data_IF_031167251017
#
_entry.id   IF_031167251017
#
_cell.length_a   1.000
_cell.length_b   1.000
_cell.length_c   1.000
_cell.angle_alpha   90.00
_cell.angle_beta   90.00
_cell.angle_gamma   90.00
#
_symmetry.space_group_name_H-M   'P 1'
#
loop_
_entity.id
_entity.type
_entity.pdbx_description
1 polymer ?
#
# COMPACT_ATOMS: atom_id res chain seq x y z
N UNK A 1 20.26 -21.71 26.91
CA UNK A 1 19.13 -22.13 26.12
C UNK A 1 18.89 -22.08 24.67
N UNK A 2 18.78 -22.88 24.08
CA UNK A 2 19.05 -22.93 22.39
C UNK A 2 17.73 -23.03 22.09
N UNK A 3 17.56 -22.02 20.99
CA UNK A 3 16.11 -22.06 19.96
C UNK A 3 16.00 -23.43 19.31
N UNK A 4 14.78 -23.67 19.53
CA UNK A 4 14.65 -24.54 18.96
C UNK A 4 13.68 -24.74 17.54
N UNK A 5 13.98 -23.52 16.90
CA UNK A 5 13.03 -22.99 15.50
C UNK A 5 14.60 -23.35 14.66
N UNK A 6 14.41 -24.15 14.20
CA UNK A 6 15.65 -24.51 12.56
C UNK A 6 15.53 -23.40 11.77
N UNK A 7 16.66 -23.11 10.99
CA UNK A 7 16.83 -22.11 10.37
C UNK A 7 15.53 -22.03 8.74
N UNK A 8 15.57 -23.41 8.22
CA UNK A 8 14.27 -23.99 7.66
C UNK A 8 12.84 -23.77 7.61
N UNK A 9 12.63 -23.60 8.77
CA UNK A 9 11.16 -23.20 9.81
C UNK A 9 11.39 -21.60 9.79
N UNK A 10 12.42 -21.16 9.63
CA UNK A 10 12.40 -19.37 9.97
C UNK A 10 12.11 -19.01 8.30
N UNK A 11 13.16 -19.95 7.27
CA UNK A 11 12.76 -19.18 5.89
C UNK A 11 11.38 -19.33 5.37
N UNK A 12 10.51 -20.45 5.97
CA UNK A 12 9.35 -20.83 5.90
C UNK A 12 7.62 -20.07 6.38
N UNK A 13 8.13 -19.78 7.86
CA UNK A 13 7.64 -18.43 8.37
C UNK A 13 7.80 -16.87 7.35
N UNK A 14 8.87 -16.92 7.06
CA UNK A 14 9.19 -15.65 6.35
C UNK A 14 8.37 -15.62 4.67
N UNK A 15 8.63 -16.68 4.22
CA UNK A 15 7.64 -17.29 2.95
C UNK A 15 6.35 -17.12 3.33
N UNK A 16 5.78 -17.80 4.12
CA UNK A 16 4.23 -17.41 4.52
C UNK A 16 4.00 -16.28 4.41
N UNK A 17 4.41 -15.66 5.40
CA UNK A 17 4.13 -13.67 5.37
C UNK A 17 4.21 -13.17 4.11
N UNK A 18 5.33 -13.34 3.50
CA UNK A 18 4.89 -12.49 2.49
C UNK A 18 4.13 -13.07 1.49
N UNK A 19 4.09 -14.29 1.29
CA UNK A 19 2.85 -14.63 0.18
C UNK A 19 1.61 -13.92 0.59
N UNK A 20 1.20 -14.66 2.35
CA UNK A 20 -0.34 -14.10 2.75
C UNK A 20 0.12 -13.19 3.88
N UNK A 21 0.25 -12.04 3.24
CA UNK A 21 0.28 -10.58 4.16
C UNK A 21 -0.68 -10.62 4.74
N UNK A 22 -0.80 -10.22 5.97
CA UNK A 22 -1.99 -9.64 7.01
C UNK A 22 -3.47 -8.98 6.19
N UNK A 23 -4.33 -9.75 6.83
CA UNK A 23 -6.20 -8.83 5.95
C UNK A 23 -5.59 -7.38 6.05
N UNK A 24 -5.61 -6.54 5.05
CA UNK A 24 -5.44 -4.84 4.95
C UNK A 24 -4.15 -4.62 5.19
N UNK A 25 -3.07 -5.48 4.87
CA UNK A 25 -1.91 -5.12 4.44
C UNK A 25 -2.00 -4.49 2.77
N UNK A 26 -2.31 -3.24 2.24
CA UNK A 26 -2.52 -3.09 1.10
C UNK A 26 -1.13 -2.18 0.27
N UNK A 27 -0.24 -1.84 0.83
CA UNK A 27 0.97 -1.06 0.66
C UNK A 27 1.76 -1.59 -0.53
N UNK A 28 2.04 -2.67 -0.70
CA UNK A 28 2.69 -3.36 -1.53
C UNK A 28 2.29 -3.52 -3.16
N UNK A 29 0.38 -3.43 -2.62
CA UNK A 29 -0.05 -3.12 -3.77
C UNK A 29 -0.41 -1.44 -4.90
N UNK A 30 0.29 -0.73 -3.79
CA UNK A 30 0.12 0.69 -4.01
C UNK A 30 1.88 0.64 -4.28
N UNK A 31 2.51 0.53 -3.78
CA UNK A 31 3.97 1.24 -4.18
C UNK A 31 4.86 -0.33 -3.76
N UNK A 32 4.92 -1.10 -5.15
CA UNK A 32 5.52 -2.30 -5.52
C UNK A 32 7.00 -2.28 -4.87
N UNK A 33 7.78 -3.48 -4.49
CA UNK A 33 8.71 -3.77 -3.39
C UNK A 33 9.52 -3.93 -4.79
N UNK A 34 11.19 -3.52 -4.92
CA UNK A 34 12.04 -3.19 -5.33
C UNK A 34 13.27 -3.64 -4.60
N UNK A 35 13.78 -5.09 -4.61
CA UNK A 35 14.90 -5.46 -3.95
C UNK A 35 15.91 -4.57 -4.66
N UNK A 36 17.56 -4.48 -3.41
CA UNK A 36 18.53 -3.78 -3.73
C UNK A 36 19.36 -4.22 -3.34
N UNK A 37 20.16 -4.42 -3.83
CA UNK A 37 21.77 -5.24 -3.18
C UNK A 37 23.24 -4.32 -2.36
N UNK A 38 21.98 -3.16 -2.58
CA UNK A 38 22.79 -1.81 -1.57
C UNK A 38 21.96 -0.98 -0.68
N UNK A 39 21.96 -0.66 0.53
CA UNK A 39 21.71 -0.25 1.45
C UNK A 39 21.21 1.67 1.25
N UNK A 40 21.84 1.87 0.15
CA UNK A 40 22.08 3.30 -0.48
C UNK A 40 22.67 3.58 -1.68
N UNK A 41 22.20 4.32 -2.55
CA UNK A 41 22.21 4.65 -3.68
C UNK A 41 21.62 5.43 -4.62
N UNK A 42 21.59 5.20 -6.03
CA UNK A 42 21.15 6.67 -6.89
C UNK A 42 20.73 5.21 -8.29
N UNK A 43 19.44 5.64 -8.87
CA UNK A 43 19.36 5.21 -10.24
C UNK A 43 18.28 6.37 -11.16
N UNK A 44 18.68 6.69 -12.07
CA UNK A 44 17.80 7.87 -12.71
C UNK A 44 17.18 7.01 -13.89
N UNK A 45 15.91 7.82 -13.70
CA UNK A 45 14.13 7.36 -14.64
C UNK A 45 13.78 8.43 -15.15
N UNK A 46 12.92 7.90 -16.18
CA UNK A 46 12.77 9.25 -17.39
C UNK A 46 11.12 10.09 -16.26
N UNK A 47 11.78 11.33 -16.18
CA UNK A 47 11.17 12.22 -15.91
C UNK A 47 9.66 12.82 -16.80
N UNK A 48 9.07 11.69 -17.22
CA UNK A 48 7.93 11.92 -18.24
C UNK A 48 6.39 11.73 -17.32
N UNK A 49 6.27 13.42 -17.58
CA UNK A 49 5.08 13.73 -16.47
C UNK A 49 3.61 13.29 -16.81
N UNK A 50 3.81 12.98 -18.20
CA UNK A 50 2.68 12.86 -18.72
C UNK A 50 2.89 11.66 -19.94
N UNK A 51 1.91 11.16 -20.72
CA UNK A 51 2.39 10.34 -22.20
C UNK A 51 1.77 11.69 -23.41
N UNK A 52 2.73 11.84 -24.07
CA UNK A 52 2.12 12.87 -25.37
C UNK A 52 1.70 11.94 -26.47
N UNK A 53 0.78 12.43 -27.18
CA UNK A 53 0.21 12.32 -28.01
C UNK A 53 1.29 12.15 -29.13
N UNK A 54 1.24 10.95 -30.05
CA UNK A 54 1.98 11.35 -31.53
C UNK A 54 1.50 12.37 -32.17
N UNK A 55 2.60 13.16 -33.27
CA UNK A 55 2.12 14.37 -34.03
C UNK A 55 1.97 13.51 -35.10
N UNK A 56 0.63 13.79 -35.49
CA UNK A 56 -0.55 13.64 -36.53
C UNK A 56 -0.37 14.79 -37.83
N UNK A 57 0.14 14.62 -38.79
CA UNK A 57 -0.28 15.38 -40.34
C UNK A 57 1.37 15.99 -40.53
N UNK A 58 2.54 15.33 -40.24
CA UNK A 58 3.86 15.46 -40.88
C UNK A 58 3.82 16.39 -42.24
N UNK A 59 4.47 17.02 -42.46
CA UNK A 59 4.58 17.75 -44.26
C UNK A 59 6.03 16.68 -44.44
N UNK A 60 5.34 16.56 -45.38
CA UNK A 60 7.32 15.91 -46.21
C UNK A 60 8.57 16.68 -45.98
N UNK A 61 9.49 16.34 -45.61
CA UNK A 61 10.70 16.80 -45.28
C UNK A 61 11.29 18.16 -43.95
N UNK A 62 10.16 17.93 -43.26
CA UNK A 62 10.34 18.38 -42.24
C UNK A 62 11.07 17.29 -41.00
N UNK A 63 11.72 17.32 -39.97
CA UNK A 63 12.11 16.64 -38.93
C UNK A 63 10.90 16.62 -38.03
N UNK A 64 11.05 15.49 -37.44
CA UNK A 64 9.69 15.67 -36.47
C UNK A 64 10.25 16.25 -35.00
N UNK A 65 9.32 16.70 -34.54
CA UNK A 65 9.63 17.16 -33.16
C UNK A 65 10.39 16.12 -31.92
N UNK A 66 11.33 16.37 -31.65
CA UNK A 66 12.16 15.44 -30.31
C UNK A 66 11.27 15.68 -29.17
N UNK A 67 10.42 14.94 -28.44
CA UNK A 67 10.30 14.78 -27.23
C UNK A 67 11.49 14.99 -26.34
N UNK A 68 11.66 15.89 -25.74
CA UNK A 68 13.15 15.31 -24.82
C UNK A 68 12.59 14.90 -23.41
N UNK A 69 13.55 13.26 -23.34
CA UNK A 69 12.62 12.88 -21.92
C UNK A 69 13.55 13.59 -20.89
N UNK A 70 13.60 13.68 -19.92
CA UNK A 70 14.86 14.09 -19.30
C UNK A 70 14.79 12.92 -18.43
N UNK A 71 16.22 12.87 -17.21
CA UNK A 71 16.41 11.84 -16.59
C UNK A 71 16.41 12.68 -15.31
N UNK A 72 16.14 11.88 -14.10
CA UNK A 72 15.92 12.07 -12.94
C UNK A 72 17.07 11.29 -12.13
N UNK A 73 17.66 12.00 -11.45
CA UNK A 73 18.40 10.67 -10.33
C UNK A 73 17.43 11.04 -8.79
N UNK A 74 17.39 9.51 -8.65
CA UNK A 74 16.86 9.63 -7.60
C UNK A 74 17.60 8.69 -6.43
N UNK A 75 18.00 9.47 -5.31
CA UNK A 75 18.94 8.61 -4.36
C UNK A 75 17.98 7.79 -3.33
N UNK A 76 18.50 6.85 -2.67
CA UNK A 76 17.86 5.56 -1.47
C UNK A 76 18.51 5.72 -0.89
N UNK A 77 18.13 5.34 0.49
CA UNK A 77 18.50 4.88 1.28
C UNK A 77 17.95 4.01 2.69
N UNK A 78 18.03 2.91 2.50
CA UNK A 78 17.16 1.97 3.25
C UNK A 78 17.24 1.97 4.51
N UNK A 79 16.54 2.70 5.28
CA UNK A 79 16.71 2.77 7.16
C UNK A 79 16.12 1.04 7.57
N UNK A 80 16.33 1.18 8.76
CA UNK A 80 16.41 0.07 9.40
C UNK A 80 15.25 -0.27 10.22
N UNK A 81 14.43 -0.87 10.11
CA UNK A 81 13.36 -0.92 10.97
C UNK A 81 13.16 -3.04 11.45
N UNK A 82 13.63 -2.66 13.01
CA UNK A 82 13.47 -3.59 13.56
C UNK A 82 12.72 -3.73 14.71
N UNK A 83 11.91 -4.83 15.26
CA UNK A 83 11.20 -4.86 16.04
C UNK A 83 11.30 -6.33 17.15
N UNK A 84 11.28 -6.12 18.17
CA UNK A 84 11.70 -7.37 19.68
C UNK A 84 10.33 -7.40 20.48
N UNK A 85 10.17 -9.03 20.21
CA UNK A 85 9.38 -9.81 20.87
C UNK A 85 10.10 -10.13 22.46
N UNK A 86 9.45 -10.46 23.10
CA UNK A 86 9.91 -10.37 24.43
C UNK A 86 9.16 -12.44 25.26
N UNK A 87 9.30 -13.68 25.19
CA UNK A 87 8.87 -14.16 26.36
C UNK A 87 9.65 -14.64 26.90
N UNK A 88 8.64 -14.73 28.22
CA UNK A 88 9.66 -15.40 29.27
C UNK A 88 9.48 -17.16 29.16
N UNK A 89 9.98 -17.46 30.16
CA UNK A 89 9.88 -19.24 30.12
C UNK A 89 8.47 -19.82 30.64
N UNK A 90 7.98 -18.97 31.36
CA UNK A 90 6.50 -19.43 32.15
C UNK A 90 5.73 -19.19 31.03
N UNK A 91 5.77 -17.99 30.42
CA UNK A 91 4.68 -17.77 29.11
C UNK A 91 5.18 -18.77 28.23
N UNK A 92 6.17 -19.34 27.61
CA UNK A 92 6.68 -20.22 26.70
C UNK A 92 6.08 -21.49 27.74
N UNK A 93 5.73 -21.97 28.55
CA UNK A 93 5.61 -23.21 29.12
C UNK A 93 4.30 -23.63 28.85
N UNK A 94 3.48 -21.76 28.80
CA UNK A 94 2.01 -22.01 28.61
C UNK A 94 1.69 -22.25 27.36
N UNK A 95 2.53 -21.56 26.39
CA UNK A 95 2.22 -21.34 24.95
C UNK A 95 2.58 -22.86 24.57
N UNK A 96 2.65 -24.11 25.50
CA UNK A 96 2.88 -25.40 24.47
C UNK A 96 4.15 -25.86 24.46
N UNK A 97 5.70 -24.94 25.20
CA UNK A 97 6.93 -24.96 25.02
C UNK A 97 7.82 -24.15 24.04
N UNK A 98 9.02 -24.28 24.29
CA UNK A 98 9.69 -23.32 23.64
C UNK A 98 9.64 -23.06 22.08
N UNK A 99 9.65 -24.42 21.45
CA UNK A 99 9.31 -24.38 19.98
C UNK A 99 7.98 -23.40 19.44
N UNK A 100 7.06 -23.90 19.96
CA UNK A 100 5.67 -22.85 19.46
C UNK A 100 6.16 -21.41 19.97
N UNK A 101 6.92 -21.39 21.34
CA UNK A 101 7.06 -20.02 21.84
C UNK A 101 8.05 -18.81 20.77
N UNK A 102 8.78 -19.66 19.74
CA UNK A 102 9.78 -19.05 19.20
C UNK A 102 9.10 -18.47 17.82
N UNK A 103 8.20 -19.78 17.25
CA UNK A 103 7.41 -19.63 16.36
C UNK A 103 6.53 -18.06 16.26
N UNK A 104 5.54 -18.40 17.37
CA UNK A 104 4.86 -17.10 18.09
C UNK A 104 5.73 -15.88 18.43
N UNK A 105 6.91 -15.87 18.69
CA UNK A 105 7.85 -14.80 19.30
C UNK A 105 8.30 -14.40 17.38
N UNK A 106 8.34 -14.81 17.20
CA UNK A 106 8.76 -14.50 15.40
C UNK A 106 7.95 -13.96 14.14
N UNK A 107 6.74 -14.77 14.72
CA UNK A 107 5.74 -14.19 14.03
C UNK A 107 5.18 -12.75 14.05
N UNK A 108 5.11 -12.24 15.35
CA UNK A 108 5.04 -11.29 16.06
C UNK A 108 5.69 -10.05 15.88
N UNK A 109 7.20 -10.00 16.05
CA UNK A 109 8.01 -9.14 15.65
C UNK A 109 8.01 -9.16 13.86
N UNK A 110 8.22 -9.91 13.38
CA UNK A 110 7.80 -10.15 11.68
C UNK A 110 6.75 -9.42 11.32
N UNK A 111 5.15 -9.13 11.87
CA UNK A 111 4.02 -8.45 11.96
C UNK A 111 3.76 -7.00 12.00
N UNK A 112 5.09 -6.55 13.53
CA UNK A 112 5.35 -5.61 13.69
C UNK A 112 6.01 -4.99 12.92
N UNK A 113 7.00 -5.36 12.09
CA UNK A 113 7.99 -4.43 11.05
C UNK A 113 7.05 -4.45 9.83
N UNK A 114 5.81 -5.71 9.28
CA UNK A 114 5.09 -5.58 8.30
C UNK A 114 4.89 -3.99 8.66
N UNK A 115 3.59 -3.72 9.87
CA UNK A 115 2.89 -2.78 10.31
C UNK A 115 3.80 -1.93 9.87
N UNK A 116 5.02 -1.46 10.64
CA UNK A 116 5.93 -0.18 10.10
C UNK A 116 5.88 -0.25 8.38
N UNK A 117 6.38 -0.77 8.26
CA UNK A 117 6.32 -0.72 6.12
C UNK A 117 5.03 -0.42 5.81
N UNK A 118 3.83 -0.47 6.24
CA UNK A 118 2.76 -0.44 5.71
C UNK A 118 2.34 1.05 6.16
N UNK A 119 2.51 2.03 7.64
CA UNK A 119 2.16 2.88 8.31
C UNK A 119 3.27 3.80 7.18
N UNK A 120 4.61 2.94 6.51
CA UNK A 120 5.54 4.40 5.75
C UNK A 120 4.70 4.33 4.13
N UNK A 121 4.03 3.38 4.29
CA UNK A 121 3.74 3.53 2.59
C UNK A 121 2.09 4.34 2.92
N UNK A 122 1.53 4.17 3.89
CA UNK A 122 -0.08 4.63 3.93
C UNK A 122 0.45 6.19 4.25
N UNK A 123 1.78 6.91 5.12
CA UNK A 123 1.88 8.24 4.98
C UNK A 123 2.24 8.71 3.77
N UNK A 124 2.73 7.91 2.73
CA UNK A 124 2.92 8.92 1.50
C UNK A 124 1.71 8.76 0.49
N UNK A 125 1.05 7.40 0.20
CA UNK A 125 -0.38 7.81 -0.49
C UNK A 125 -1.20 8.39 0.11
N UNK A 126 -1.52 8.30 1.78
CA UNK A 126 -2.41 9.78 1.87
C UNK A 126 -2.20 11.09 2.71
N UNK A 127 -0.68 10.94 2.64
CA UNK A 127 -0.01 12.24 3.05
C UNK A 127 -0.70 13.47 3.10
N UNK A 128 -0.76 14.13 1.52
CA UNK A 128 -0.82 15.19 0.73
C UNK A 128 -2.24 15.48 0.63
N UNK A 129 -2.91 16.53 1.61
CA UNK A 129 -4.17 16.40 0.70
C UNK A 129 -4.26 17.23 -0.75
N UNK A 130 -5.08 16.99 -1.36
CA UNK A 130 -5.89 17.99 -2.43
C UNK A 130 -6.72 18.72 -2.90
N UNK A 131 -8.32 17.81 -1.94
CA UNK A 131 -9.44 18.48 -1.50
C UNK A 131 -9.86 17.80 -0.42
N UNK A 132 -11.10 18.74 0.23
CA UNK A 132 -12.07 18.26 1.11
C UNK A 132 -12.71 17.77 0.67
N UNK A 133 -13.44 16.19 0.61
CA UNK A 133 -14.45 15.21 0.46
C UNK A 133 -15.77 16.20 0.72
N UNK A 134 -16.44 16.26 0.24
CA UNK A 134 -18.19 16.53 -0.15
C UNK A 134 -18.82 15.75 -0.21
N UNK A 135 -19.75 14.81 0.40
CA UNK A 135 -20.57 13.55 0.19
C UNK A 135 -21.20 13.81 -1.20
N UNK A 136 -22.12 15.44 -0.86
CA UNK A 136 -23.01 15.62 -2.05
C UNK A 136 -22.48 15.93 -3.28
N UNK A 137 -21.30 15.50 -3.74
CA UNK A 137 -20.84 16.51 -4.97
C UNK A 137 -19.71 15.13 -5.19
N UNK A 138 -19.69 14.13 -4.35
CA UNK A 138 -18.39 12.81 -4.42
C UNK A 138 -18.06 12.38 -6.01
N UNK A 139 -19.27 11.73 -6.43
CA UNK A 139 -19.24 11.75 -7.92
C UNK A 139 -18.37 12.34 -8.89
N UNK A 140 -18.57 13.74 -8.97
CA UNK A 140 -18.25 15.04 -9.34
C UNK A 140 -16.99 15.31 -8.61
N UNK A 141 -16.18 15.25 -7.99
CA UNK A 141 -15.16 15.22 -7.31
C UNK A 141 -14.34 14.21 -7.14
N UNK A 142 -14.84 12.56 -7.47
CA UNK A 142 -13.78 11.84 -8.11
C UNK A 142 -13.72 11.95 -9.22
N UNK A 143 -14.74 12.45 -10.14
CA UNK A 143 -14.69 12.21 -11.91
C UNK A 143 -12.87 13.74 -12.03
N UNK A 144 -12.99 14.75 -11.65
CA UNK A 144 -12.41 15.79 -11.45
C UNK A 144 -10.63 15.11 -10.54
N UNK A 145 -10.90 14.16 -9.98
CA UNK A 145 -9.25 13.86 -9.18
C UNK A 145 -9.31 12.44 -10.63
N UNK A 146 -10.01 11.96 -11.73
CA UNK A 146 -9.85 10.91 -12.01
C UNK A 146 -9.48 11.70 -13.54
N UNK A 147 -9.77 12.74 -13.60
CA UNK A 147 -9.32 13.88 -14.73
C UNK A 147 -7.65 13.90 -14.79
N UNK A 148 -7.49 14.73 -13.60
CA UNK A 148 -6.45 14.94 -13.37
C UNK A 148 -5.10 14.18 -13.39
N UNK A 149 -5.94 12.91 -12.58
CA UNK A 149 -4.92 11.83 -13.19
C UNK A 149 -5.24 11.30 -14.72
N UNK A 150 -5.49 11.23 -15.39
CA UNK A 150 -5.77 11.09 -16.57
C UNK A 150 -4.77 10.80 -17.50
N UNK A 151 -3.38 11.75 -17.07
CA UNK A 151 -2.41 11.66 -18.14
C UNK A 151 -1.13 11.20 -17.93
N UNK A 152 -1.51 10.00 -16.71
CA UNK A 152 -0.53 9.58 -16.16
C UNK A 152 -1.26 7.60 -16.03
N UNK A 153 -0.24 7.00 -17.07
CA UNK A 153 -0.59 5.66 -17.16
C UNK A 153 -0.74 4.59 -16.09
N UNK A 154 -1.43 3.51 -16.42
CA UNK A 154 -1.24 2.18 -15.29
C UNK A 154 -3.04 2.38 -14.76
N UNK A 155 -3.12 1.84 -13.69
CA UNK A 155 -4.71 1.24 -12.79
C UNK A 155 -4.37 2.25 -11.97
N UNK A 156 -6.01 2.64 -12.43
CA UNK A 156 -6.72 4.07 -11.06
C UNK A 156 -7.21 2.61 -9.95
N UNK A 157 -6.17 2.80 -8.75
CA UNK A 157 -6.93 2.32 -7.62
C UNK A 157 -7.62 3.46 -6.04
N UNK A 158 -8.49 3.38 -5.64
CA UNK A 158 -9.04 3.92 -4.20
C UNK A 158 -8.57 3.37 -3.46
N UNK A 159 -7.53 4.22 -2.30
CA UNK A 159 -7.30 3.13 -1.16
C UNK A 159 -7.24 4.01 0.26
N UNK A 160 -8.10 3.35 0.90
CA UNK A 160 -8.26 3.94 2.28
C UNK A 160 -8.82 2.96 3.68
N UNK A 161 -8.63 3.76 4.63
CA UNK A 161 -9.01 2.45 5.99
C UNK A 161 -10.03 1.92 5.91
N UNK A 162 -10.48 0.59 6.22
CA UNK A 162 -11.87 0.24 5.88
C UNK A 162 -12.66 1.32 6.76
N UNK A 163 -12.44 1.90 7.78
CA UNK A 163 -13.45 3.05 9.00
C UNK A 163 -13.72 3.75 7.94
N UNK A 164 -12.99 4.57 7.44
CA UNK A 164 -13.18 5.49 6.08
C UNK A 164 -14.06 5.19 5.15
N UNK A 165 -13.99 4.20 4.36
CA UNK A 165 -14.94 3.56 3.54
C UNK A 165 -16.17 2.94 3.93
N UNK A 166 -16.11 2.99 5.00
CA UNK A 166 -17.41 2.10 5.32
C UNK A 166 -18.21 3.38 5.58
N UNK A 167 -17.44 4.84 6.17
CA UNK A 167 -18.23 5.98 6.23
C UNK A 167 -18.56 6.72 4.70
N UNK A 168 -17.81 6.27 3.85
CA UNK A 168 -17.86 6.43 2.95
C UNK A 168 -19.31 6.18 1.91
N UNK A 169 -19.23 5.05 2.36
CA UNK A 169 -20.16 3.96 1.97
C UNK A 169 -21.54 4.27 2.11
N UNK A 170 -21.87 4.19 4.14
CA UNK A 170 -23.04 4.89 4.70
C UNK A 170 -23.58 5.86 4.03
N UNK A 171 -22.45 7.46 3.92
CA UNK A 171 -22.71 8.49 3.41
C UNK A 171 -23.71 8.67 1.52
N UNK A 172 -23.32 7.76 1.21
CA UNK A 172 -23.48 7.36 -0.07
C UNK A 172 -25.00 6.79 -0.34
N UNK A 173 -25.10 5.90 0.48
CA UNK A 173 -26.19 4.75 0.22
C UNK A 173 -27.60 5.88 1.07
N UNK A 174 -26.93 6.85 1.93
CA UNK A 174 -28.13 7.58 2.41
C UNK A 174 -28.38 8.96 1.73
N UNK A 175 -27.69 8.93 1.17
CA UNK A 175 -27.95 10.80 0.26
C UNK A 175 -29.54 10.20 -0.68
N UNK A 176 -30.60 10.93 -0.64
CA UNK A 176 -31.66 11.04 -1.25
C UNK A 176 -31.02 10.82 -2.98
N UNK A 177 -30.15 11.80 -3.49
CA UNK A 177 -30.06 11.71 -4.99
C UNK A 177 -28.88 10.57 -5.66
N UNK A 178 -28.01 10.36 -4.36
CA UNK A 178 -26.68 9.12 -4.79
C UNK A 178 -27.41 7.97 -4.53
N UNK A 179 -28.22 7.75 -3.70
CA UNK A 179 -28.02 6.35 -2.46
C UNK A 179 -29.04 5.42 -3.67
N UNK A 180 -29.92 5.99 -4.32
CA UNK A 180 -30.95 5.27 -5.46
C UNK A 180 -30.25 4.62 -6.47
N UNK A 181 -28.96 5.20 -6.73
CA UNK A 181 -28.22 5.08 -8.21
C UNK A 181 -27.09 3.80 -7.93
N UNK A 182 -26.33 4.29 -6.36
CA UNK A 182 -25.39 3.19 -5.92
C UNK A 182 -25.64 1.83 -5.56
N UNK A 183 -27.48 2.07 -4.73
CA UNK A 183 -27.79 0.61 -4.47
C UNK A 183 -28.22 -0.33 -5.72
N UNK A 184 -28.75 1.02 -6.48
CA UNK A 184 -28.90 -0.22 -8.08
C UNK A 184 -27.69 -0.55 -9.00
N UNK A 185 -26.87 0.21 -8.71
CA UNK A 185 -25.31 -0.59 -9.36
C UNK A 185 -24.89 -1.58 -8.60
N UNK A 186 -25.37 -1.61 -6.89
CA UNK A 186 -24.37 -2.72 -6.51
C UNK A 186 -25.47 -4.03 -5.99
N UNK A 187 -27.05 -3.63 -6.42
CA UNK A 187 -27.46 -5.02 -5.65
C UNK A 187 -29.25 -5.05 -6.85
N UNK A 188 -28.63 -4.16 -7.88
CA UNK A 188 -30.27 -4.37 -8.90
C UNK A 188 -31.30 -3.77 -8.39
N UNK A 189 -31.62 -3.55 -7.00
CA UNK A 189 -32.67 -2.85 -6.07
C UNK A 189 -32.51 -1.12 -6.16
N UNK A 190 -33.18 -0.50 -5.83
CA UNK A 190 -33.40 0.83 -4.98
C UNK A 190 -32.95 0.80 -3.41
N UNK A 191 -32.73 0.24 -2.81
CA UNK A 191 -33.00 -0.20 -1.74
C UNK A 191 -31.45 0.32 -0.79
N UNK A 192 -31.18 1.21 -0.43
CA UNK A 192 -30.20 1.74 0.27
C UNK A 192 -29.71 0.36 1.23
N UNK A 193 -30.95 -0.29 2.67
CA UNK A 193 -30.47 -0.88 3.29
C UNK A 193 -30.01 -2.30 2.80
N UNK A 194 -30.33 -2.92 1.51
CA UNK A 194 -29.85 -3.83 0.87
C UNK A 194 -28.56 -3.37 0.83
N UNK A 195 -27.75 -2.55 0.42
CA UNK A 195 -26.56 -2.33 -0.18
C UNK A 195 -25.59 -2.16 1.51
N UNK A 196 -26.11 -1.37 2.94
CA UNK A 196 -25.62 -1.69 3.91
C UNK A 196 -25.54 -3.09 4.37
N UNK A 197 -26.41 -4.09 3.96
CA UNK A 197 -26.11 -6.22 4.41
C UNK A 197 -25.62 -6.24 3.85
N UNK A 198 -24.79 -5.85 2.81
CA UNK A 198 -23.85 -6.61 2.20
C UNK A 198 -22.30 -6.69 2.44
N UNK A 199 -21.17 -8.12 1.92
CA UNK A 199 -20.21 -8.42 2.51
C UNK A 199 -19.35 -7.00 1.89
N UNK A 200 -18.00 -6.60 2.85
CA UNK A 200 -16.68 -5.89 2.24
C UNK A 200 -16.72 -6.01 1.13
N UNK A 201 -16.55 -7.25 0.47
CA UNK A 201 -16.01 -7.46 -1.27
C UNK A 201 -17.38 -6.38 -1.99
N UNK A 202 -18.41 -7.17 -1.80
CA UNK A 202 -19.39 -6.35 -2.80
C UNK A 202 -19.42 -4.81 -2.46
N UNK A 203 -19.17 -4.67 -1.32
CA UNK A 203 -19.42 -2.82 -1.68
C UNK A 203 -18.10 -2.32 -1.90
N UNK A 204 -16.93 -3.31 -2.17
CA UNK A 204 -15.38 -2.67 -2.82
C UNK A 204 -15.67 -2.34 -3.98
N UNK A 205 -16.23 -3.28 -4.50
CA UNK A 205 -17.01 -3.73 -6.05
C UNK A 205 -17.84 -2.98 -6.12
N UNK A 206 -19.12 -2.63 -5.91
CA UNK A 206 -19.92 -1.53 -6.05
C UNK A 206 -19.51 -0.29 -5.64
N UNK A 207 -18.50 0.08 -5.08
CA UNK A 207 -17.74 1.23 -5.04
C UNK A 207 -16.74 1.98 -6.22
N UNK A 208 -16.48 0.75 -6.36
CA UNK A 208 -15.43 0.75 -8.04
C UNK A 208 -16.59 1.14 -8.98
N UNK A 209 -17.28 0.34 -9.34
CA UNK A 209 -18.61 0.78 -10.55
C UNK A 209 -18.93 2.09 -10.38
N UNK A 210 -19.39 2.38 -9.06
CA UNK A 210 -20.25 3.83 -9.28
C UNK A 210 -19.13 5.17 -9.12
N UNK A 211 -17.53 4.86 -8.71
CA UNK A 211 -16.67 5.59 -8.72
C UNK A 211 -16.27 5.97 -9.94
N UNK A 212 -15.85 4.74 -11.18
CA UNK A 212 -15.09 4.52 -12.38
C UNK A 212 -13.70 3.80 -12.38
N UNK A 213 -13.33 3.86 -10.62
CA UNK A 213 -12.03 3.58 -10.55
C UNK A 213 -11.73 1.74 -10.80
N UNK A 214 -10.55 1.55 -11.38
CA UNK A 214 -10.63 -0.12 -11.61
C UNK A 214 -10.31 -1.14 -10.51
N UNK A 215 -10.14 -0.32 -8.97
CA UNK A 215 -10.00 -0.87 -7.80
C UNK A 215 -10.32 -0.19 -6.35
N UNK A 216 -10.78 -1.09 -5.91
CA UNK A 216 -10.61 -0.28 -4.23
C UNK A 216 -10.04 -0.89 -3.35
N UNK A 217 -9.07 -0.54 -2.64
CA UNK A 217 -8.80 -1.40 -1.67
C UNK A 217 -9.03 -1.25 0.01
N UNK A 218 -9.05 -1.93 0.95
CA UNK A 218 -9.66 -1.58 2.08
C UNK A 218 -8.25 -1.60 3.08
N UNK A 219 -7.30 -0.79 3.08
CA UNK A 219 -6.39 -0.79 4.33
C UNK A 219 -6.60 -1.24 6.11
N UNK A 220 -6.00 -1.76 6.38
CA UNK A 220 -6.25 -2.04 8.07
C UNK A 220 -6.30 -0.85 8.85
N UNK A 221 -7.47 -0.54 9.70
CA UNK A 221 -7.65 1.24 10.02
C UNK A 221 -6.92 1.38 11.36
N UNK A 222 -5.89 0.81 11.63
CA UNK A 222 -4.89 0.87 12.94
C UNK A 222 -3.57 1.31 11.94
N UNK A 223 -3.59 1.05 11.04
CA UNK A 223 -2.64 1.82 10.07
C UNK A 223 -3.27 2.96 8.74
N UNK A 224 -4.25 2.71 7.95
CA UNK A 224 -4.82 3.26 6.77
C UNK A 224 -5.96 4.36 7.30
N UNK A 225 -6.25 4.24 8.63
CA UNK A 225 -7.33 5.39 9.15
C UNK A 225 -6.60 6.05 10.48
N UNK A 226 -5.77 5.60 11.00
CA UNK A 226 -5.05 6.02 11.84
C UNK A 226 -4.29 7.64 11.58
N UNK A 227 -3.96 8.13 12.88
CA UNK A 227 -3.07 9.39 12.56
C UNK A 227 -3.33 10.46 11.71
N UNK A 228 -2.27 10.85 10.75
CA UNK A 228 -2.50 11.56 9.64
C UNK A 228 -3.05 11.04 8.64
N UNK A 229 -3.71 9.63 8.51
CA UNK A 229 -4.03 8.83 7.45
C UNK A 229 -5.42 9.19 7.73
N UNK A 230 -5.86 9.85 9.08
CA UNK A 230 -7.55 9.89 8.99
C UNK A 230 -8.10 10.21 8.78
N UNK A 231 -9.67 9.54 8.36
CA UNK A 231 -10.59 10.47 7.65
C UNK A 231 -9.96 11.07 6.18
N UNK A 232 -8.88 10.39 5.44
CA UNK A 232 -8.61 10.38 4.38
C UNK A 232 -8.92 9.14 3.26
N UNK A 233 -8.82 9.25 2.17
CA UNK A 233 -8.42 8.37 1.04
C UNK A 233 -7.75 9.27 -0.56
N UNK A 234 -7.49 7.55 -0.86
CA UNK A 234 -6.91 8.52 -2.07
C UNK A 234 -6.95 7.77 -3.36
N UNK A 235 -7.12 8.01 -4.34
CA UNK A 235 -6.90 7.90 -5.85
C UNK A 235 -5.66 7.63 -6.55
N UNK A 236 -4.86 6.80 -7.00
CA UNK A 236 -3.68 6.51 -7.02
C UNK A 236 -3.41 5.84 -8.37
N UNK A 237 -2.46 6.56 -9.34
CA UNK A 237 -2.15 5.24 -10.63
C UNK A 237 -1.05 4.69 -10.33
N UNK A 238 -1.11 3.14 -10.05
CA UNK A 238 -0.41 2.10 -9.36
C UNK A 238 0.10 1.33 -10.79
N UNK A 239 0.93 0.80 -11.39
CA UNK A 239 1.87 0.03 -12.29
C UNK A 239 1.13 -1.37 -11.91
N UNK A 240 0.84 -2.00 -12.98
CA UNK A 240 0.00 -3.16 -12.67
C UNK A 240 1.56 -4.30 -13.48
N UNK A 241 2.79 -3.79 -14.48
CA UNK A 241 4.20 -4.75 -14.38
C UNK A 241 4.59 -5.13 -13.20
N UNK A 242 4.85 -5.88 -13.09
CA UNK A 242 5.55 -6.74 -12.48
C UNK A 242 7.19 -6.66 -12.76
N UNK A 243 7.04 -6.00 -14.13
CA UNK A 243 8.39 -5.60 -14.52
C UNK A 243 9.17 -4.67 -13.26
N UNK A 244 10.21 -4.92 -12.52
CA UNK A 244 11.20 -3.73 -11.64
C UNK A 244 11.65 -2.85 -13.15
N UNK A 245 11.91 -2.59 -14.13
CA UNK A 245 12.04 -1.60 -14.76
C UNK A 245 10.80 -0.70 -15.44
N UNK A 246 9.84 -1.12 -15.48
CA UNK A 246 8.54 -0.37 -15.44
C UNK A 246 8.34 1.03 -15.26
N UNK A 247 9.08 1.15 -13.86
CA UNK A 247 9.11 2.53 -13.01
C UNK A 247 10.01 3.42 -13.77
N UNK A 248 10.73 2.93 -14.69
CA UNK A 248 11.47 3.78 -15.41
C UNK A 248 11.40 4.74 -16.69
N UNK A 249 10.14 3.74 -17.35
CA UNK A 249 9.47 4.48 -17.97
C UNK A 249 8.20 5.22 -18.28
N UNK A 250 7.30 4.93 -16.83
CA UNK A 250 5.67 4.69 -16.52
C UNK A 250 5.98 6.00 -15.35
N UNK A 251 5.20 6.70 -15.09
CA UNK A 251 5.66 7.68 -14.34
C UNK A 251 4.52 7.29 -13.02
N UNK A 252 4.85 6.37 -11.95
CA UNK A 252 3.91 6.12 -11.01
C UNK A 252 3.81 7.10 -10.04
N UNK A 253 3.29 6.57 -8.83
CA UNK A 253 3.38 7.19 -7.29
C UNK A 253 5.32 7.00 -7.03
N UNK A 254 5.39 5.47 -6.84
CA UNK A 254 6.54 5.59 -6.36
C UNK A 254 6.86 3.93 -6.13
N UNK A 255 7.78 3.42 -5.24
CA UNK A 255 7.89 1.76 -4.70
C UNK A 255 8.73 2.01 -3.76
N UNK A 256 8.41 0.73 -3.03
CA UNK A 256 9.42 0.50 -1.65
C UNK A 256 10.17 -0.30 -2.15
N UNK A 257 11.66 0.55 -1.95
CA UNK A 257 12.66 -0.19 -2.09
C UNK A 257 13.29 -1.01 -0.36
N UNK A 258 13.81 -2.22 -1.15
CA UNK A 258 14.00 -3.38 0.01
C UNK A 258 15.57 -3.84 -0.28
N UNK A 259 16.38 -3.44 1.05
CA UNK A 259 17.73 -4.05 0.43
C UNK A 259 17.94 -5.36 1.46
N UNK A 260 18.23 -6.17 0.31
CA UNK A 260 18.33 -7.76 0.55
C UNK A 260 19.65 -7.79 0.43
N UNK A 261 20.22 -8.71 1.45
CA UNK A 261 21.71 -8.75 2.15
C UNK A 261 21.73 -10.48 1.38
N UNK A 262 22.69 -10.54 0.81
CA UNK A 262 23.29 -11.83 0.04
C UNK A 262 22.43 -12.79 -1.05
N UNK A 263 21.48 -11.66 -1.52
CA UNK A 263 20.50 -12.74 -2.55
C UNK A 263 19.22 -13.25 -1.61
N UNK A 264 19.69 -13.05 0.01
CA UNK A 264 18.44 -13.92 0.96
C UNK A 264 16.93 -12.69 0.75
N UNK A 265 15.62 -13.56 1.37
CA UNK A 265 15.06 -12.46 1.54
C UNK A 265 14.93 -11.31 1.91
N UNK A 266 14.40 -10.30 1.82
CA UNK A 266 14.64 -9.21 2.78
C UNK A 266 14.25 -8.48 4.11
N UNK A 267 14.61 -9.88 5.10
CA UNK A 267 14.28 -9.93 6.88
C UNK A 267 15.57 -10.70 7.08
N UNK A 268 15.96 -9.91 7.98
CA UNK A 268 16.59 -10.55 9.37
C UNK A 268 16.05 -10.79 10.67
N UNK A 269 16.00 -12.52 10.69
CA UNK A 269 15.08 -12.78 12.21
C UNK A 269 16.34 -13.60 12.89
N UNK A 270 16.40 -12.76 13.87
CA UNK A 270 17.32 -13.21 15.39
C UNK A 270 16.83 -13.83 16.66
N UNK A 271 17.55 -14.59 16.83
CA UNK A 271 16.61 -14.91 18.42
C UNK A 271 18.23 -14.86 19.52
N UNK A 272 17.58 -13.96 20.09
CA UNK A 272 18.80 -14.24 21.63
C UNK A 272 17.99 -14.75 23.09
N UNK A 273 18.80 -15.45 23.77
CA UNK A 273 18.64 -15.61 24.79
C UNK A 273 19.69 -14.66 26.03
N UNK A 274 18.90 -14.18 26.59
CA UNK A 274 19.56 -13.56 27.61
C UNK A 274 18.77 -13.83 29.16
N UNK A 275 20.19 -14.33 29.74
CA UNK A 275 20.17 -15.11 30.51
C UNK A 275 20.22 -14.07 32.32
N UNK A 276 20.35 -13.15 31.76
CA UNK A 276 20.06 -12.02 32.91
C UNK A 276 18.93 -11.58 33.21
N UNK A 277 18.05 -11.62 32.51
CA UNK A 277 16.57 -11.04 32.19
C UNK A 277 15.83 -11.99 32.44
N UNK A 278 16.17 -13.24 32.16
CA UNK A 278 15.10 -14.92 31.94
C UNK A 278 14.12 -14.60 30.74
N UNK A 279 14.46 -14.25 29.60
CA UNK A 279 13.55 -13.61 28.75
C UNK A 279 14.19 -14.18 27.43
N UNK A 280 13.86 -14.70 26.37
CA UNK A 280 14.07 -15.21 24.83
C UNK A 280 13.45 -13.66 24.00
N UNK A 281 14.40 -13.40 23.31
CA UNK A 281 14.42 -12.51 22.45
C UNK A 281 14.17 -12.70 21.13
N UNK A 282 13.04 -12.20 20.30
CA UNK A 282 12.76 -12.30 18.85
C UNK A 282 13.04 -11.44 18.08
N UNK A 283 14.12 -10.95 17.42
CA UNK A 283 13.71 -9.80 16.32
C UNK A 283 13.63 -10.26 15.44
N UNK A 284 13.22 -9.22 14.40
CA UNK A 284 12.85 -8.93 13.06
C UNK A 284 13.11 -7.88 12.51
N UNK A 285 14.01 -7.74 11.54
CA UNK A 285 14.43 -6.61 11.17
C UNK A 285 13.85 -6.41 9.39
N UNK A 286 14.04 -5.46 8.77
CA UNK A 286 13.87 -5.16 7.71
C UNK A 286 14.76 -3.43 7.16
N UNK A 287 15.01 -3.66 6.04
CA UNK A 287 16.17 -2.27 5.23
C UNK A 287 14.88 -2.05 4.37
N UNK A 288 14.47 -0.69 4.74
CA UNK A 288 13.27 -0.35 3.52
C UNK A 288 13.91 1.11 3.23
N UNK A 289 13.20 1.40 2.19
CA UNK A 289 13.16 3.26 1.79
C UNK A 289 11.67 2.82 1.05
N UNK A 290 11.03 4.20 1.05
CA UNK A 290 9.36 4.28 0.52
C UNK A 290 10.06 5.66 -0.52
N UNK A 291 9.92 5.23 -1.56
CA UNK A 291 10.51 6.75 -2.52
C UNK A 291 9.16 7.12 -3.05
N UNK A 292 8.90 8.46 -3.76
CA UNK A 292 8.35 8.76 -4.49
C UNK A 292 8.68 9.63 -5.82
N UNK A 293 8.34 9.32 -6.89
CA UNK A 293 8.73 9.70 -8.10
C UNK A 293 7.79 10.23 -8.56
N UNK A 294 6.68 10.45 -8.30
CA UNK A 294 5.97 11.67 -9.24
C UNK A 294 4.45 11.55 -7.94
N UNK A 295 4.86 12.73 -7.34
CA UNK A 295 3.42 13.05 -6.16
C UNK A 295 2.39 12.97 -7.20
N UNK A 296 2.54 13.80 -8.62
CA UNK A 296 1.14 14.23 -9.28
C UNK A 296 0.48 12.69 -9.42
N UNK A 297 0.57 11.39 -9.63
CA UNK A 297 0.31 10.08 -9.48
C UNK A 297 -0.82 10.08 -8.41
N UNK A 298 -1.30 10.66 -7.71
CA UNK A 298 -1.96 10.52 -6.35
C UNK A 298 -2.91 11.73 -6.37
N UNK A 299 -4.36 11.49 -5.76
CA UNK A 299 -5.33 13.00 -6.03
C UNK A 299 -6.13 12.33 -4.32
N UNK A 300 -5.66 12.82 -3.41
CA UNK A 300 -6.09 12.74 -1.68
C UNK A 300 -6.75 13.81 -1.22
N UNK A 301 -8.18 13.03 -0.76
CA UNK A 301 -9.29 13.59 -0.60
C UNK A 301 -9.26 13.26 1.12
N UNK A 302 -9.33 14.89 2.33
CA UNK A 302 -9.48 14.66 3.71
C UNK A 302 -11.15 14.90 3.84
N UNK A 303 -11.38 14.84 5.33
CA UNK A 303 -12.57 15.30 6.01
C UNK A 303 -14.18 14.16 5.72
N UNK A 304 -13.70 12.69 5.46
CA UNK A 304 -14.43 11.52 5.11
C UNK A 304 -15.21 11.53 7.17
N UNK A 305 -16.32 11.94 6.92
CA UNK A 305 -16.57 11.65 9.02
C UNK A 305 -18.05 10.87 8.20
N UNK A 306 -18.18 9.93 9.17
CA UNK A 306 -19.45 9.38 9.23
C UNK A 306 -20.78 10.05 9.53
#
# INVERSE_FOLDING_TARGET
MDFYTVEGERSAMQSEIEINPPEGYIGTQMMPVTPVLEKAGSHAYATVTAETAAQTGRVAGVAPTATQISNSAHAWACAEIIERAAITPDEAKQMGGMENADKIGFRWAMRSVLKAREALIAAVVLGTKDATFDPAKMRTQIQTALQALRLYPGKSVLAAGKYTLTAMIQNMASDANIGPAFARIVTGTNSAEAVLGLSMKAWLQGLALFTGVDEVLAGDDDVWAAGTCAEKFSIVKVDNTNDPLSHKYIPVLGKTITFIPDGTQGWELQGIADRTLINNFYDAKMWIDVETYNAAAVYTFDGVTA
#
